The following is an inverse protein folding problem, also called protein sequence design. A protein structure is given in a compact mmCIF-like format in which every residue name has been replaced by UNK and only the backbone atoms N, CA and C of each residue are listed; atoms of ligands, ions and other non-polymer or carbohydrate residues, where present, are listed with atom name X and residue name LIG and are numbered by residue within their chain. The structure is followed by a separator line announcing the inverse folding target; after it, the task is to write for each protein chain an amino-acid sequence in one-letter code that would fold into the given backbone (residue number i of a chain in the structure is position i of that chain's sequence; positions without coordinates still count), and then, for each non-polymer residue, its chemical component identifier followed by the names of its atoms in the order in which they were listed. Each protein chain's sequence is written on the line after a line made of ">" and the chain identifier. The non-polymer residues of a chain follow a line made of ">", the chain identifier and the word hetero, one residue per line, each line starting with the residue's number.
data_IF_566385687073
#
_entry.id   IF_566385687073
#
_cell.length_a   1.000
_cell.length_b   1.000
_cell.length_c   1.000
_cell.angle_alpha   90.00
_cell.angle_beta   90.00
_cell.angle_gamma   90.00
#
_symmetry.space_group_name_H-M   'P 1'
#
loop_
_entity.id
_entity.type
_entity.pdbx_description
1 polymer ?
#
# COMPACT_ATOMS: atom_id res chain seq x y z
N UNK A 1 5.04 26.87 -5.52
CA UNK A 1 5.08 26.42 -6.63
C UNK A 1 3.79 25.81 -7.05
N UNK A 2 3.40 25.84 -8.75
CA UNK A 2 2.56 25.42 -9.01
C UNK A 2 2.73 24.08 -9.15
N UNK A 3 2.33 22.86 -8.68
CA UNK A 3 2.82 21.21 -8.93
C UNK A 3 2.25 21.10 -10.18
N UNK A 4 1.24 21.73 -10.75
CA UNK A 4 0.90 21.40 -12.37
C UNK A 4 1.96 22.00 -13.21
N UNK A 5 3.12 22.73 -13.56
CA UNK A 5 3.88 22.89 -14.03
C UNK A 5 4.85 21.85 -14.19
N UNK A 6 4.56 20.66 -13.57
CA UNK A 6 5.26 19.43 -13.25
C UNK A 6 4.35 18.31 -13.71
N UNK A 7 3.10 18.64 -14.25
CA UNK A 7 2.58 17.25 -14.57
C UNK A 7 2.61 17.05 -16.12
N UNK A 8 2.90 15.93 -16.65
CA UNK A 8 2.72 15.42 -18.00
C UNK A 8 1.42 15.23 -17.94
N UNK A 9 0.18 15.64 -18.84
CA UNK A 9 -1.27 15.22 -18.97
C UNK A 9 -0.95 13.85 -19.30
N UNK A 10 -2.25 12.64 -19.18
CA UNK A 10 -1.87 11.06 -19.84
C UNK A 10 -2.43 12.05 -21.22
N UNK A 11 -2.36 10.90 -22.23
CA UNK A 11 -2.78 11.16 -23.31
C UNK A 11 -4.36 10.25 -23.70
N UNK A 12 -5.46 10.78 -24.59
CA UNK A 12 -6.39 10.23 -24.62
C UNK A 12 -6.58 9.11 -25.83
N UNK A 13 -7.15 8.07 -25.06
CA UNK A 13 -7.78 6.93 -25.78
C UNK A 13 -9.48 6.77 -25.85
N UNK A 14 -9.46 6.25 -27.34
CA UNK A 14 -10.78 6.16 -27.58
C UNK A 14 -10.68 4.80 -26.99
N UNK A 15 -12.18 4.59 -26.00
CA UNK A 15 -12.70 3.32 -24.69
C UNK A 15 -14.42 3.50 -24.93
N UNK A 16 -14.61 2.10 -25.12
CA UNK A 16 -16.34 1.62 -24.99
C UNK A 16 -16.48 2.39 -23.15
N UNK A 17 -18.05 2.73 -23.63
CA UNK A 17 -18.87 3.08 -22.29
C UNK A 17 -18.70 2.64 -21.17
N UNK A 18 -18.29 1.07 -21.17
CA UNK A 18 -18.56 0.24 -19.89
C UNK A 18 -16.67 0.17 -19.76
N UNK A 19 -16.23 1.09 -20.12
CA UNK A 19 -14.33 0.72 -19.88
C UNK A 19 -14.07 1.87 -18.59
N UNK A 20 -12.94 1.68 -18.00
CA UNK A 20 -12.55 2.86 -17.03
C UNK A 20 -12.15 3.84 -17.38
N UNK A 21 -11.72 3.66 -18.68
CA UNK A 21 -10.89 5.24 -19.91
C UNK A 21 -11.82 6.26 -19.86
N UNK A 22 -13.60 5.43 -20.12
CA UNK A 22 -14.40 6.62 -20.68
C UNK A 22 -15.03 7.19 -19.56
N UNK A 23 -14.58 6.97 -18.04
CA UNK A 23 -15.00 7.84 -17.01
C UNK A 23 -14.25 8.56 -16.11
N UNK A 24 -12.46 8.45 -16.26
CA UNK A 24 -11.77 9.13 -16.19
C UNK A 24 -11.30 10.30 -16.23
N UNK A 25 -11.36 11.45 -15.59
CA UNK A 25 -10.74 12.73 -15.79
C UNK A 25 -9.69 13.06 -15.24
N UNK A 26 -8.77 14.59 -15.59
CA UNK A 26 -7.39 14.98 -15.34
C UNK A 26 -7.56 15.72 -13.99
N UNK A 27 -8.88 16.41 -13.77
CA UNK A 27 -8.69 17.49 -12.43
C UNK A 27 -9.30 16.33 -11.23
N UNK A 28 -8.17 16.90 -9.97
CA UNK A 28 -8.63 16.00 -8.66
C UNK A 28 -10.26 16.29 -8.46
N UNK A 29 -10.52 15.62 -7.73
CA UNK A 29 -11.62 15.75 -7.15
C UNK A 29 -12.01 15.90 -5.91
N UNK A 30 -12.99 16.37 -5.16
CA UNK A 30 -12.96 16.05 -3.65
C UNK A 30 -13.49 14.35 -3.54
N UNK A 31 -12.98 13.57 -2.48
CA UNK A 31 -13.40 11.76 -2.41
C UNK A 31 -13.17 11.12 -3.79
N UNK A 32 -12.03 11.88 -4.31
CA UNK A 32 -11.30 10.65 -6.16
C UNK A 32 -10.12 9.69 -5.51
N UNK A 33 -9.74 9.06 -6.39
CA UNK A 33 -8.25 8.38 -6.44
C UNK A 33 -7.87 9.21 -7.75
N UNK A 34 -6.61 9.13 -6.98
CA UNK A 34 -5.86 10.03 -8.07
C UNK A 34 -4.73 9.21 -8.62
N UNK A 35 -4.50 8.68 -9.58
CA UNK A 35 -2.93 8.12 -10.11
C UNK A 35 -2.45 9.17 -10.29
N UNK A 36 -1.24 8.86 -10.18
CA UNK A 36 0.05 10.12 -10.76
C UNK A 36 1.17 8.77 -10.99
N UNK A 37 1.59 9.11 -11.74
CA UNK A 37 3.32 7.90 -12.65
C UNK A 37 4.34 8.89 -12.06
N UNK A 38 5.41 7.98 -12.26
CA UNK A 38 6.75 8.79 -11.33
C UNK A 38 7.62 7.90 -12.60
N UNK A 39 8.90 8.53 -12.81
CA UNK A 39 9.46 8.18 -13.49
C UNK A 39 11.08 8.42 -12.94
N UNK A 40 11.11 8.69 -11.46
CA UNK A 40 12.58 8.98 -11.05
C UNK A 40 12.81 7.79 -10.03
N UNK A 41 13.79 7.19 -10.84
CA UNK A 41 14.65 5.82 -9.98
C UNK A 41 15.97 5.99 -9.27
N UNK A 42 16.26 6.96 -9.21
CA UNK A 42 17.90 7.92 -8.53
C UNK A 42 17.71 7.27 -7.03
N UNK A 43 16.57 6.98 -6.35
CA UNK A 43 16.55 6.62 -5.08
C UNK A 43 16.98 4.96 -5.22
N UNK A 44 16.53 4.18 -6.43
CA UNK A 44 17.40 2.98 -6.47
C UNK A 44 18.47 2.68 -7.32
N UNK A 45 19.71 3.72 -7.56
CA UNK A 45 20.67 3.94 -8.31
C UNK A 45 20.36 3.71 -9.68
N UNK A 46 19.47 4.09 -10.52
CA UNK A 46 18.97 4.32 -11.78
C UNK A 46 18.51 5.62 -12.02
N UNK A 47 18.09 6.16 -13.49
CA UNK A 47 17.97 7.12 -13.66
C UNK A 47 16.68 8.15 -13.82
N UNK A 48 16.72 9.35 -13.95
CA UNK A 48 15.51 10.21 -13.70
C UNK A 48 14.45 10.56 -15.04
N UNK A 49 14.82 9.49 -15.99
CA UNK A 49 14.37 10.01 -17.21
C UNK A 49 12.33 10.16 -17.68
N UNK A 50 11.85 10.98 -18.20
CA UNK A 50 11.27 11.66 -18.51
C UNK A 50 10.39 9.67 -19.33
N UNK A 51 9.48 8.54 -18.82
CA UNK A 51 8.95 7.67 -19.56
C UNK A 51 7.40 8.21 -19.64
N UNK A 52 7.17 7.24 -20.63
CA UNK A 52 6.05 7.13 -21.22
C UNK A 52 4.87 6.14 -20.51
N UNK A 53 3.98 6.23 -19.54
CA UNK A 53 3.30 5.65 -19.02
C UNK A 53 2.16 4.63 -19.97
N UNK A 54 1.91 5.37 -20.76
CA UNK A 54 1.07 5.00 -22.49
C UNK A 54 0.40 3.57 -22.71
N UNK A 55 1.91 2.73 -22.50
CA UNK A 55 1.31 1.30 -22.29
C UNK A 55 0.91 0.77 -21.28
N UNK A 56 0.66 1.03 -20.31
CA UNK A 56 0.10 0.71 -18.84
C UNK A 56 -1.66 1.03 -19.08
N UNK A 57 -1.41 2.70 -18.90
CA UNK A 57 -2.37 3.24 -19.84
C UNK A 57 -3.48 2.72 -20.52
N UNK A 58 -3.46 2.21 -21.78
CA UNK A 58 -3.94 1.32 -22.51
C UNK A 58 -4.42 -0.18 -22.04
N UNK A 59 -4.15 -0.69 -21.42
CA UNK A 59 -4.12 -1.97 -21.08
C UNK A 59 -5.29 -1.40 -19.58
N UNK A 60 -4.93 -0.51 -18.54
CA UNK A 60 -6.12 -0.30 -17.27
C UNK A 60 -7.13 0.14 -17.88
N UNK A 61 -6.88 1.60 -19.21
CA UNK A 61 -8.39 2.11 -19.43
C UNK A 61 -9.64 0.85 -20.37
N UNK A 62 -8.64 0.18 -20.80
CA UNK A 62 -9.61 -1.06 -21.20
C UNK A 62 -10.63 -2.26 -20.34
N UNK A 63 -9.90 -1.86 -19.15
CA UNK A 63 -10.53 -3.05 -18.16
C UNK A 63 -11.85 -2.26 -17.62
N UNK A 64 -12.85 -2.88 -16.80
CA UNK A 64 -14.36 -2.57 -16.91
C UNK A 64 -14.26 -1.71 -15.52
N UNK A 65 -15.18 -0.47 -15.80
CA UNK A 65 -15.67 0.35 -14.86
C UNK A 65 -16.48 -0.16 -13.62
N UNK A 66 -17.48 -1.66 -14.06
CA UNK A 66 -18.16 -1.93 -13.17
C UNK A 66 -19.58 -1.00 -12.41
N UNK A 67 -19.62 -1.04 -11.49
CA UNK A 67 -20.58 0.07 -11.50
C UNK A 67 -19.43 0.95 -9.77
N UNK A 68 -17.99 1.24 -10.41
CA UNK A 68 -17.53 1.91 -9.61
C UNK A 68 -18.13 3.77 -9.25
N UNK A 69 -18.79 4.21 -8.36
CA UNK A 69 -19.25 5.44 -7.73
C UNK A 69 -18.02 6.56 -7.79
N UNK A 70 -16.89 5.91 -7.34
CA UNK A 70 -15.57 6.94 -6.86
C UNK A 70 -15.08 7.45 -7.84
N UNK A 71 -15.03 8.88 -8.19
CA UNK A 71 -14.09 9.69 -9.45
C UNK A 71 -12.69 8.62 -9.33
N UNK A 72 -12.57 8.52 -10.52
CA UNK A 72 -11.18 8.33 -10.45
C UNK A 72 -10.58 8.66 -11.59
N UNK A 73 -9.06 9.52 -11.54
CA UNK A 73 -8.13 10.91 -11.75
C UNK A 73 -7.27 10.28 -12.39
N UNK A 74 -6.43 10.41 -13.64
CA UNK A 74 -4.95 10.23 -14.04
C UNK A 74 -4.82 11.61 -13.93
N UNK A 75 -3.94 11.39 -13.32
CA UNK A 75 -3.32 12.92 -12.90
C UNK A 75 -2.09 13.17 -14.25
N UNK A 76 -1.71 11.74 -14.68
CA UNK A 76 -0.72 12.28 -15.64
C UNK A 76 0.85 11.81 -14.97
N UNK A 77 1.87 11.90 -15.80
CA UNK A 77 2.98 11.71 -15.47
C UNK A 77 4.46 13.00 -14.36
N UNK A 78 4.36 12.53 -13.80
CA UNK A 78 5.41 13.23 -12.95
C UNK A 78 6.53 14.13 -13.53
N UNK A 79 6.84 14.96 -13.97
CA UNK A 79 8.42 15.65 -14.37
C UNK A 79 9.59 15.76 -13.07
N UNK A 80 9.99 14.47 -13.15
CA UNK A 80 11.14 14.40 -11.91
C UNK A 80 12.04 16.05 -11.74
N UNK A 81 12.27 16.41 -10.60
CA UNK A 81 13.08 17.78 -10.26
C UNK A 81 14.34 17.16 -10.81
N UNK A 82 15.30 18.46 -10.48
CA UNK A 82 16.85 18.12 -11.08
C UNK A 82 17.76 17.24 -10.01
N UNK A 83 17.41 17.33 -8.69
CA UNK A 83 17.88 16.51 -7.39
C UNK A 83 16.66 15.37 -7.31
N UNK A 84 16.95 15.00 -6.71
CA UNK A 84 16.22 13.51 -5.97
C UNK A 84 15.04 14.20 -4.76
N UNK A 85 15.65 15.12 -4.34
CA UNK A 85 15.00 15.79 -3.11
C UNK A 85 13.86 16.67 -3.81
N UNK A 86 14.37 17.40 -4.72
CA UNK A 86 13.53 18.00 -5.58
C UNK A 86 12.26 17.34 -5.94
N UNK A 87 12.21 15.97 -6.55
CA UNK A 87 11.47 15.36 -7.18
C UNK A 87 10.62 14.78 -6.01
N UNK A 88 11.17 14.68 -4.48
CA UNK A 88 9.91 13.97 -3.25
C UNK A 88 9.50 15.55 -3.06
N UNK A 89 9.76 16.72 -2.99
CA UNK A 89 9.31 17.80 -2.55
C UNK A 89 8.25 18.02 -3.79
N UNK A 90 8.49 18.10 -5.38
CA UNK A 90 7.40 18.41 -5.94
C UNK A 90 6.16 17.09 -5.58
N UNK A 91 6.43 15.75 -5.56
CA UNK A 91 5.52 14.85 -4.92
C UNK A 91 5.00 15.35 -3.56
N UNK A 92 5.16 15.82 -2.80
CA UNK A 92 4.60 16.14 -1.83
C UNK A 92 3.91 17.60 -1.98
N UNK A 93 4.00 18.25 -2.21
CA UNK A 93 2.93 19.11 -3.01
C UNK A 93 1.93 19.14 -3.85
N UNK A 94 1.66 17.71 -4.38
CA UNK A 94 0.89 17.13 -5.16
C UNK A 94 0.02 16.17 -3.96
N UNK A 95 0.51 15.17 -3.27
CA UNK A 95 0.33 14.14 -2.41
C UNK A 95 -0.73 15.64 -1.33
N UNK A 96 -0.12 16.54 -1.12
CA UNK A 96 -1.17 18.15 -0.37
C UNK A 96 -2.29 18.50 -0.99
N UNK A 97 -1.75 18.63 -1.95
CA UNK A 97 -3.60 18.93 -2.86
C UNK A 97 -4.35 17.70 -3.08
N UNK A 98 -4.03 16.09 -2.79
CA UNK A 98 -4.39 15.15 -3.14
C UNK A 98 -5.66 15.71 -1.52
N UNK A 99 -4.67 15.45 -0.30
CA UNK A 99 -5.40 15.41 0.95
C UNK A 99 -6.45 15.96 1.36
N UNK A 100 -6.19 17.96 1.20
CA UNK A 100 -6.49 18.60 0.99
C UNK A 100 -8.13 18.61 0.50
N UNK A 101 -8.11 17.61 -0.49
CA UNK A 101 -9.89 17.43 -1.33
C UNK A 101 -10.39 15.77 -0.53
N UNK A 102 -9.76 15.63 0.13
CA UNK A 102 -9.98 13.87 0.59
C UNK A 102 -9.89 12.78 -0.36
N UNK A 103 -8.86 13.02 -1.86
CA UNK A 103 -8.76 12.10 -2.42
C UNK A 103 -7.51 11.09 -2.14
N UNK A 104 -7.39 9.98 -2.60
CA UNK A 104 -6.68 8.89 -1.71
C UNK A 104 -5.49 9.35 -3.49
N UNK A 105 -4.14 9.40 -2.95
CA UNK A 105 -3.38 9.43 -4.37
C UNK A 105 -2.74 7.98 -4.43
N UNK A 106 -2.58 7.32 -5.11
CA UNK A 106 -2.15 6.00 -5.45
C UNK A 106 -1.12 6.47 -6.80
N UNK A 107 0.54 6.83 -6.27
CA UNK A 107 1.86 6.84 -6.99
C UNK A 107 2.17 5.78 -7.39
N UNK A 108 2.39 5.70 -8.60
CA UNK A 108 2.73 4.43 -9.50
C UNK A 108 4.11 4.64 -10.20
N UNK A 109 4.67 3.84 -10.34
CA UNK A 109 6.57 3.85 -10.61
C UNK A 109 7.53 4.28 -9.95
N UNK A 110 8.48 4.62 -10.49
CA UNK A 110 9.66 5.46 -9.07
C UNK A 110 10.17 4.39 -8.22
N UNK A 111 11.47 4.36 -7.62
CA UNK A 111 12.30 4.26 -6.67
C UNK A 111 11.17 3.72 -5.25
N UNK A 112 11.38 3.18 -4.50
CA UNK A 112 10.79 2.72 -3.21
C UNK A 112 10.86 3.58 -2.25
N UNK A 113 11.97 4.63 -2.28
CA UNK A 113 12.19 5.66 -1.32
C UNK A 113 11.10 6.51 -1.50
N UNK A 114 9.79 6.92 -2.61
CA UNK A 114 9.07 7.60 -2.49
C UNK A 114 7.84 7.46 -1.57
N UNK A 115 8.10 6.27 -0.96
CA UNK A 115 7.42 6.22 0.34
C UNK A 115 7.16 6.77 1.36
N UNK A 116 8.77 7.32 1.24
CA UNK A 116 9.20 8.38 2.27
C UNK A 116 8.73 10.00 2.27
N UNK A 117 8.08 10.18 0.58
CA UNK A 117 7.64 11.43 0.26
C UNK A 117 5.46 10.99 1.02
N UNK A 118 5.05 9.70 0.79
CA UNK A 118 3.89 9.12 0.54
C UNK A 118 3.06 9.75 2.16
N UNK A 119 4.42 8.88 3.30
CA UNK A 119 4.22 9.05 4.45
C UNK A 119 4.30 10.43 5.12
N UNK A 120 5.65 11.19 4.56
CA UNK A 120 6.04 12.57 5.43
C UNK A 120 4.74 13.60 4.78
N UNK A 121 4.16 13.71 3.19
CA UNK A 121 2.44 13.94 2.80
C UNK A 121 1.61 13.93 3.83
N UNK A 122 1.62 12.49 3.99
CA UNK A 122 0.45 12.40 4.94
C UNK A 122 0.24 12.64 6.57
N UNK A 123 1.45 12.49 6.95
CA UNK A 123 1.95 12.90 8.34
C UNK A 123 1.61 14.67 8.96
N UNK A 124 1.98 14.95 7.47
CA UNK A 124 1.60 16.60 7.52
C UNK A 124 0.14 17.23 7.96
N UNK A 125 -0.86 15.86 7.72
CA UNK A 125 -2.62 16.10 7.59
C UNK A 125 -2.72 15.61 8.87
N UNK A 126 -2.10 14.16 9.28
CA UNK A 126 -2.53 13.09 10.07
C UNK A 126 -1.53 12.60 11.02
N UNK A 127 -1.79 12.52 12.50
CA UNK A 127 -0.66 12.02 13.05
C UNK A 127 -1.28 10.75 13.41
N UNK A 128 -0.02 9.54 14.15
CA UNK A 128 -0.41 8.26 14.51
C UNK A 128 -0.55 7.48 13.39
N UNK A 129 0.04 7.71 11.79
CA UNK A 129 -0.11 7.09 10.84
C UNK A 129 -0.03 5.07 11.40
N UNK A 130 -1.19 4.45 10.63
CA UNK A 130 -0.68 3.21 10.68
C UNK A 130 -0.19 2.72 9.07
N UNK A 131 1.18 2.25 8.84
CA UNK A 131 1.88 1.89 8.03
C UNK A 131 1.91 0.84 7.27
N UNK A 132 1.77 0.13 6.68
CA UNK A 132 1.95 -1.14 5.52
C UNK A 132 2.59 -1.33 4.70
N UNK A 133 3.45 -2.08 4.46
CA UNK A 133 4.58 -2.07 3.46
C UNK A 133 4.27 -3.38 2.75
N UNK A 134 4.32 -3.86 1.18
CA UNK A 134 4.64 -5.39 0.81
C UNK A 134 6.27 -4.79 0.47
N UNK A 135 7.10 -5.76 0.92
CA UNK A 135 8.30 -5.59 0.46
C UNK A 135 9.02 -6.98 0.71
N UNK A 136 10.11 -7.28 -0.08
CA UNK A 136 11.14 -8.63 0.15
C UNK A 136 12.29 -8.02 1.20
N UNK A 137 12.35 -6.39 1.15
CA UNK A 137 13.74 -6.40 2.17
C UNK A 137 13.47 -5.44 2.73
N UNK A 138 13.81 -5.66 4.22
CA UNK A 138 13.60 -5.16 5.32
C UNK A 138 15.11 -4.34 5.34
N UNK A 139 15.03 -3.02 5.40
CA UNK A 139 16.53 -2.02 5.74
C UNK A 139 16.03 -1.14 6.48
N UNK A 140 16.80 -0.44 7.64
CA UNK A 140 16.82 0.18 8.66
C UNK A 140 18.62 1.22 8.31
N UNK A 141 18.31 1.30 6.81
CA UNK A 141 20.38 1.82 7.16
C UNK A 141 19.89 3.44 7.38
N UNK A 142 20.91 3.99 8.18
CA UNK A 142 20.88 5.22 8.44
C UNK A 142 21.73 5.98 7.82
N UNK A 143 21.25 7.24 6.73
CA UNK A 143 22.24 7.96 5.86
C UNK A 143 21.57 9.18 5.81
N UNK A 144 22.21 9.91 5.22
CA UNK A 144 21.60 11.81 5.11
C UNK A 144 20.91 11.49 3.81
N UNK A 145 20.97 10.92 3.00
CA UNK A 145 20.88 10.75 1.58
C UNK A 145 19.02 9.61 1.43
N UNK A 146 17.75 10.12 1.12
CA UNK A 146 17.05 9.54 1.27
C UNK A 146 16.96 8.20 -0.03
N UNK A 147 17.27 6.95 -0.17
CA UNK A 147 16.93 6.07 -0.96
C UNK A 147 16.56 4.58 -0.36
N UNK A 148 16.37 3.63 -1.11
CA UNK A 148 15.47 2.70 -1.05
C UNK A 148 15.67 1.58 0.06
N UNK A 149 16.71 2.01 0.91
CA UNK A 149 17.28 1.57 1.81
C UNK A 149 17.61 2.34 3.44
N UNK A 150 17.51 3.87 2.97
CA UNK A 150 17.65 4.40 3.79
C UNK A 150 15.93 5.33 5.06
N UNK A 151 15.05 4.66 3.33
CA UNK A 151 13.83 6.50 3.74
C UNK A 151 12.80 5.49 4.98
N UNK A 152 12.96 4.34 5.24
CA UNK A 152 12.14 3.41 6.33
C UNK A 152 13.39 4.00 7.70
N UNK A 153 14.43 4.15 8.13
CA UNK A 153 15.06 4.50 8.94
C UNK A 153 15.25 6.08 9.64
N UNK A 154 14.92 6.39 8.08
CA UNK A 154 14.27 8.55 8.65
C UNK A 154 13.14 8.64 8.79
N UNK A 155 12.33 7.64 8.37
CA UNK A 155 10.96 7.63 8.82
C UNK A 155 10.48 7.54 10.62
N UNK A 156 11.29 6.45 10.53
CA UNK A 156 11.43 5.90 12.59
C UNK A 156 12.52 6.76 13.22
N UNK A 157 13.32 7.69 12.77
CA UNK A 157 14.36 7.79 13.50
C UNK A 157 13.86 9.54 13.52
N UNK A 158 13.19 10.05 12.36
CA UNK A 158 12.70 11.32 12.88
C UNK A 158 11.36 11.89 13.95
N UNK A 159 12.12 13.20 14.84
CA UNK A 159 11.39 13.14 15.59
C UNK A 159 9.57 14.04 15.57
N UNK A 160 9.98 14.15 14.24
CA UNK A 160 8.30 14.68 13.50
C UNK A 160 7.39 14.00 12.81
N UNK A 161 7.63 12.79 13.12
CA UNK A 161 7.05 11.88 12.00
C UNK A 161 6.38 10.88 13.26
N UNK A 162 5.05 10.52 13.37
CA UNK A 162 4.25 9.96 14.40
C UNK A 162 3.50 8.58 13.76
N UNK A 163 4.60 7.53 13.83
CA UNK A 163 3.89 6.62 13.57
C UNK A 163 2.84 5.50 14.45
N UNK A 164 1.47 5.29 14.56
CA UNK A 164 1.11 4.15 15.13
C UNK A 164 1.24 3.07 15.40
N UNK A 165 1.44 2.17 14.38
CA UNK A 165 1.87 0.56 13.45
C UNK A 165 2.75 0.93 12.77
N UNK A 166 3.76 -0.39 12.07
CA UNK A 166 3.93 -0.58 11.04
C UNK A 166 4.27 -1.87 10.83
N UNK A 167 3.86 -2.09 9.69
CA UNK A 167 3.41 -3.78 9.01
C UNK A 167 4.70 -3.78 7.94
N UNK A 168 5.45 -4.85 8.17
CA UNK A 168 6.10 -5.47 7.48
C UNK A 168 5.63 -6.33 6.75
N UNK A 169 5.53 -6.71 5.35
CA UNK A 169 4.80 -8.10 4.37
C UNK A 169 5.69 -8.36 3.36
N UNK A 170 5.97 -9.64 3.33
CA UNK A 170 6.57 -10.33 1.98
C UNK A 170 7.98 -10.21 2.23
N UNK A 171 8.38 -9.94 3.43
CA UNK A 171 9.99 -10.17 3.46
C UNK A 171 10.24 -11.67 3.37
N UNK A 172 11.74 -11.81 2.45
CA UNK A 172 12.42 -13.10 2.24
C UNK A 172 13.74 -13.06 2.99
N UNK A 173 13.82 -14.57 3.93
CA UNK A 173 15.14 -14.36 4.48
C UNK A 173 16.47 -14.30 4.03
N UNK A 174 16.48 -14.98 2.64
CA UNK A 174 17.59 -15.31 2.21
C UNK A 174 18.12 -13.75 1.64
N UNK A 175 16.90 -13.25 1.04
CA UNK A 175 17.69 -11.12 1.01
C UNK A 175 17.82 -10.65 2.38
N UNK A 176 17.78 -10.97 3.38
CA UNK A 176 17.71 -9.90 4.60
C UNK A 176 19.13 -10.07 5.64
N UNK A 177 19.63 -9.37 5.89
CA UNK A 177 20.05 -9.26 7.26
C UNK A 177 19.55 -10.01 8.26
N UNK A 178 20.21 -10.84 9.25
CA UNK A 178 19.79 -11.37 10.51
C UNK A 178 19.55 -9.68 11.58
N UNK A 179 20.43 -9.18 11.53
CA UNK A 179 19.76 -8.23 12.82
C UNK A 179 19.07 -7.03 11.95
N UNK A 180 18.93 -7.25 10.74
CA UNK A 180 17.42 -6.09 10.46
C UNK A 180 16.49 -6.54 10.92
N UNK A 181 16.17 -8.19 10.67
CA UNK A 181 15.12 -8.97 11.44
C UNK A 181 14.72 -8.52 12.22
N UNK A 182 15.97 -8.39 13.39
CA UNK A 182 16.07 -8.62 15.01
C UNK A 182 15.81 -7.36 15.49
N UNK A 183 16.50 -6.47 14.83
CA UNK A 183 16.13 -5.21 15.11
C UNK A 183 14.34 -3.98 14.56
N UNK A 184 13.83 -4.94 13.74
CA UNK A 184 12.04 -4.19 13.79
C UNK A 184 11.39 -5.21 14.86
N UNK A 185 11.84 -6.24 15.37
CA UNK A 185 11.13 -7.01 16.08
C UNK A 185 11.20 -6.33 17.65
N UNK A 186 12.60 -5.90 18.13
CA UNK A 186 12.93 -5.41 18.94
C UNK A 186 11.90 -3.99 19.35
N UNK A 187 11.91 -2.94 18.18
CA UNK A 187 11.17 -1.73 18.43
C UNK A 187 9.68 -2.75 18.30
N UNK A 188 9.41 -3.83 18.06
CA UNK A 188 7.68 -4.33 18.26
C UNK A 188 7.01 -4.06 17.03
N UNK A 189 7.82 -3.80 15.67
CA UNK A 189 6.70 -3.83 14.79
C UNK A 189 6.66 -5.14 13.95
N UNK A 190 5.54 -5.30 13.73
CA UNK A 190 4.57 -6.35 12.44
C UNK A 190 5.50 -6.59 11.50
N UNK A 191 6.19 -8.14 11.14
CA UNK A 191 7.22 -8.48 10.30
C UNK A 191 6.30 -10.05 9.54
N UNK A 192 5.99 -9.92 8.74
CA UNK A 192 5.47 -11.33 7.96
C UNK A 192 5.95 -11.91 6.98
N UNK A 193 6.76 -12.51 7.07
CA UNK A 193 7.40 -13.82 5.81
C UNK A 193 6.66 -13.97 4.47
N UNK A 194 7.04 -14.11 3.21
CA UNK A 194 6.40 -14.04 1.86
C UNK A 194 5.83 -15.41 2.06
N UNK A 195 6.24 -16.46 2.61
CA UNK A 195 5.64 -17.71 3.31
C UNK A 195 4.01 -17.71 3.38
N UNK A 196 4.47 -16.87 4.75
CA UNK A 196 3.09 -16.69 5.68
C UNK A 196 1.82 -15.89 4.47
N UNK A 197 1.97 -14.87 3.49
CA UNK A 197 1.54 -14.44 2.60
C UNK A 197 0.94 -15.01 1.54
N UNK A 198 1.22 -16.55 1.02
CA UNK A 198 1.34 -16.96 0.20
C UNK A 198 -0.08 -17.81 0.19
N UNK A 199 -0.92 -18.40 -1.16
CA UNK A 199 -2.45 -19.28 -0.94
C UNK A 199 -3.37 -18.10 -0.71
N UNK A 200 -3.71 -17.57 0.30
CA UNK A 200 -4.65 -16.77 0.74
C UNK A 200 -4.06 -15.76 1.77
N UNK A 201 -5.28 -14.51 1.83
CA UNK A 201 -4.89 -13.02 2.22
C UNK A 201 -5.70 -13.30 3.66
N UNK A 202 -6.15 -14.38 4.50
CA UNK A 202 -7.26 -14.21 5.47
C UNK A 202 -6.15 -14.20 6.85
N UNK A 203 -5.20 -14.58 6.54
CA UNK A 203 -4.19 -14.38 8.06
C UNK A 203 -3.29 -13.28 7.53
N UNK A 204 -3.58 -12.09 7.04
CA UNK A 204 -2.35 -10.94 6.18
C UNK A 204 -3.55 -9.73 6.56
N UNK A 205 -4.82 -9.80 6.02
CA UNK A 205 -5.69 -9.14 5.78
C UNK A 205 -6.02 -8.19 6.95
N UNK A 206 -5.69 -8.45 8.60
CA UNK A 206 -5.93 -7.88 9.42
C UNK A 206 -4.65 -6.66 9.57
N UNK A 207 -3.55 -6.83 8.98
CA UNK A 207 -2.28 -6.19 8.66
C UNK A 207 -3.00 -4.74 7.52
N UNK A 208 -3.97 -4.85 6.59
CA UNK A 208 -4.64 -4.04 5.89
C UNK A 208 -5.83 -3.55 6.30
N UNK A 209 -6.45 -4.11 7.69
CA UNK A 209 -8.00 -3.68 7.89
C UNK A 209 -7.85 -1.83 8.00
N UNK A 210 -6.83 -1.69 9.04
CA UNK A 210 -6.96 -0.08 9.83
C UNK A 210 -5.74 0.47 8.88
N UNK A 211 -5.29 -0.01 7.93
CA UNK A 211 -3.65 0.86 7.34
C UNK A 211 -4.08 2.35 6.80
N UNK A 212 -3.60 3.33 7.13
CA UNK A 212 -3.69 4.84 6.38
C UNK A 212 -2.85 4.81 5.11
N UNK A 213 -1.55 4.45 5.09
CA UNK A 213 -0.91 4.00 4.35
C UNK A 213 -0.34 3.36 3.82
N UNK A 214 -0.52 2.70 2.65
CA UNK A 214 0.27 1.24 2.10
C UNK A 214 0.97 1.55 0.88
N UNK A 215 2.37 0.84 0.44
CA UNK A 215 3.22 0.86 0.05
C UNK A 215 3.61 -0.42 -0.16
N UNK A 216 3.88 -1.00 -2.11
CA UNK A 216 3.92 -2.17 -2.31
C UNK A 216 5.53 -2.00 -3.57
N UNK A 217 6.39 -2.40 -2.91
CA UNK A 217 7.53 -3.00 -3.37
C UNK A 217 7.38 -3.52 -4.59
N UNK A 218 7.52 -3.54 -5.59
CA UNK A 218 7.47 -4.84 -6.68
C UNK A 218 8.44 -5.82 -6.72
N UNK A 219 9.58 -5.42 -6.27
CA UNK A 219 10.48 -6.57 -6.14
C UNK A 219 10.16 -8.03 -5.29
N UNK A 220 9.11 -7.33 -4.47
CA UNK A 220 8.27 -8.52 -3.92
C UNK A 220 7.64 -9.46 -4.62
N UNK A 221 7.18 -9.02 -5.68
CA UNK A 221 6.50 -9.45 -6.90
C UNK A 221 7.46 -10.56 -7.80
N UNK A 222 6.73 -12.46 -8.01
CA UNK A 222 7.95 -12.52 -8.67
C UNK A 222 7.92 -12.50 -10.52
N UNK A 223 9.16 -12.22 -10.80
CA UNK A 223 9.43 -12.30 -12.28
C UNK A 223 9.53 -13.62 -12.85
N UNK A 224 9.21 -13.14 -14.65
CA UNK A 224 8.87 -14.75 -14.86
C UNK A 224 9.67 -14.74 -16.05
N UNK A 225 9.52 -14.83 -17.59
CA UNK A 225 10.11 -14.12 -18.63
C UNK A 225 11.14 -13.16 -18.80
N UNK A 226 10.88 -11.92 -18.26
CA UNK A 226 10.94 -10.41 -18.09
C UNK A 226 10.74 -10.33 -16.90
N UNK A 227 11.55 -8.60 -16.58
CA UNK A 227 11.51 -8.20 -15.29
C UNK A 227 10.51 -7.52 -15.17
N UNK A 228 9.71 -7.87 -14.31
CA UNK A 228 8.61 -7.43 -13.67
C UNK A 228 8.76 -5.84 -12.61
N UNK A 229 9.70 -5.94 -12.06
CA UNK A 229 10.68 -4.64 -11.16
C UNK A 229 11.77 -4.51 -11.24
N UNK A 230 12.32 -3.40 -10.91
CA UNK A 230 13.67 -2.86 -11.28
C UNK A 230 14.90 -4.09 -10.67
N UNK A 231 14.86 -4.41 -9.49
CA UNK A 231 15.63 -5.97 -8.67
C UNK A 231 13.98 -7.03 -8.33
N UNK A 232 14.46 -7.71 -10.00
CA UNK A 232 13.77 -9.17 -10.40
C UNK A 232 14.05 -10.08 -9.28
N UNK A 233 12.98 -10.87 -9.28
CA UNK A 233 13.14 -12.03 -7.80
C UNK A 233 12.64 -12.82 -8.86
N UNK A 234 12.91 -14.12 -8.93
CA UNK A 234 12.68 -15.51 -9.47
C UNK A 234 11.35 -15.75 -8.36
N UNK A 235 11.70 -15.52 -7.13
CA UNK A 235 10.56 -16.04 -5.89
C UNK A 235 9.69 -14.71 -5.57
N UNK A 236 8.73 -14.30 -5.72
CA UNK A 236 7.78 -13.55 -4.48
C UNK A 236 6.44 -13.57 -4.82
N UNK A 237 5.69 -13.01 -4.18
CA UNK A 237 4.04 -13.07 -5.01
C UNK A 237 3.83 -13.07 -6.21
N UNK A 238 2.91 -13.95 -6.71
CA UNK A 238 2.33 -14.59 -7.51
C UNK A 238 1.53 -13.37 -8.19
N UNK A 239 1.27 -13.11 -9.60
CA UNK A 239 0.31 -12.79 -10.13
C UNK A 239 -1.44 -12.36 -9.74
N UNK A 240 -1.19 -13.60 -8.84
CA UNK A 240 -2.65 -14.01 -8.47
C UNK A 240 -3.20 -13.35 -7.12
N UNK A 241 -2.17 -14.14 -6.41
CA UNK A 241 -1.93 -13.18 -5.04
C UNK A 241 -2.03 -11.83 -4.50
N UNK A 242 -0.27 -10.89 -5.52
CA UNK A 242 -0.89 -9.96 -5.41
C UNK A 242 -2.17 -8.95 -5.79
N UNK A 243 -2.97 -9.33 -6.64
CA UNK A 243 -3.97 -8.74 -7.39
C UNK A 243 -5.07 -9.01 -5.92
N UNK A 244 -4.48 -10.21 -5.50
CA UNK A 244 -5.55 -10.29 -4.06
C UNK A 244 -5.02 -9.64 -2.94
N UNK A 245 -3.90 -9.35 -2.78
CA UNK A 245 -3.15 -8.07 -1.68
C UNK A 245 -4.10 -7.32 -2.10
N UNK A 246 -3.55 -6.43 -3.73
CA UNK A 246 -4.38 -5.13 -3.89
C UNK A 246 -5.65 -4.54 -3.44
N UNK A 247 -6.41 -5.84 -3.87
CA UNK A 247 -8.37 -5.24 -3.35
C UNK A 247 -7.69 -5.43 -2.02
N UNK A 248 -7.14 -6.22 -1.23
CA UNK A 248 -7.05 -6.00 0.34
C UNK A 248 -6.89 -4.57 1.25
N UNK A 249 -5.89 -3.83 0.33
CA UNK A 249 -5.15 -2.95 0.29
C UNK A 249 -6.44 -1.85 0.11
N UNK A 250 -7.44 -1.93 -0.71
CA UNK A 250 -8.89 -1.01 -1.45
C UNK A 250 -9.58 -1.06 -0.05
N UNK A 251 -9.65 -2.15 0.72
CA UNK A 251 -10.54 -2.41 1.64
C UNK A 251 -10.50 -2.45 3.18
N UNK A 252 -9.11 -0.86 2.91
CA UNK A 252 -9.28 -0.95 4.63
C UNK A 252 -10.17 0.64 4.61
N UNK A 253 -10.08 -0.10 5.87
CA UNK A 253 -11.44 1.22 6.76
C UNK A 253 -10.68 3.01 6.98
N UNK A 254 -9.77 3.04 6.48
CA UNK A 254 -8.47 4.51 6.49
C UNK A 254 -8.12 4.61 5.98
N UNK A 255 -8.08 3.75 4.71
CA UNK A 255 -6.78 4.22 3.31
C UNK A 255 -6.81 5.83 3.20
N UNK A 256 -5.59 6.54 3.28
CA UNK A 256 -5.40 7.86 2.37
C UNK A 256 -4.34 7.93 1.68
N UNK A 257 -3.57 6.89 1.25
CA UNK A 257 -2.40 7.00 0.36
C UNK A 257 -2.00 5.32 -0.03
N UNK A 258 -1.57 5.48 -0.78
CA UNK A 258 -0.94 4.02 -1.43
C UNK A 258 0.57 4.63 -2.49
N UNK A 259 1.23 3.42 -2.21
CA UNK A 259 2.31 3.30 -3.76
C UNK A 259 2.85 2.08 -4.19
N UNK A 260 2.93 2.48 -5.56
CA UNK A 260 3.21 0.73 -6.25
C UNK A 260 4.64 1.05 -6.95
N UNK A 261 5.78 1.05 -5.99
CA UNK A 261 7.12 1.43 -6.71
C UNK A 261 7.92 0.07 -7.11
N UNK A 262 9.46 0.60 -7.71
CA UNK A 262 9.82 -0.64 -7.97
C UNK A 262 9.35 -0.86 -9.16
N UNK A 263 8.40 -0.60 -10.17
CA UNK A 263 8.23 -1.31 -11.19
C UNK A 263 9.16 -1.26 -12.56
N UNK A 264 9.28 -2.27 -13.12
CA UNK A 264 10.21 -1.54 -14.61
C UNK A 264 9.58 -1.06 -15.42
N UNK A 265 9.67 0.19 -15.58
CA UNK A 265 9.32 0.98 -16.70
C UNK A 265 9.73 0.68 -18.33
N UNK A 266 10.93 0.29 -17.89
CA UNK A 266 11.67 0.04 -19.25
C UNK A 266 11.12 -1.48 -20.18
N UNK A 267 9.91 -2.35 -19.49
CA UNK A 267 9.76 -3.14 -20.13
C UNK A 267 8.66 -3.15 -21.21
N UNK A 268 8.87 -3.81 -22.36
CA UNK A 268 8.27 -3.70 -23.59
C UNK A 268 7.27 -5.49 -23.24
N UNK A 269 7.26 -5.71 -22.29
CA UNK A 269 6.36 -7.22 -21.76
C UNK A 269 4.90 -6.73 -21.55
N UNK A 270 4.29 -7.02 -22.72
CA UNK A 270 2.44 -6.85 -22.55
C UNK A 270 1.68 -7.25 -21.35
N UNK A 271 2.63 -8.67 -20.39
CA UNK A 271 1.93 -9.22 -19.42
C UNK A 271 2.29 -7.92 -18.34
N UNK A 272 3.60 -7.85 -18.10
CA UNK A 272 3.97 -6.77 -17.39
C UNK A 272 3.31 -5.95 -17.11
N UNK A 273 2.53 -5.01 -18.08
CA UNK A 273 1.76 -3.95 -18.28
C UNK A 273 0.40 -4.33 -17.69
N UNK A 274 -0.08 -5.32 -18.20
CA UNK A 274 -1.27 -6.00 -17.75
C UNK A 274 -1.51 -6.27 -16.07
N UNK A 275 -0.10 -6.90 -15.64
CA UNK A 275 -0.36 -7.17 -14.42
C UNK A 275 -0.69 -6.03 -13.13
N UNK A 276 0.15 -4.87 -13.85
CA UNK A 276 0.37 -3.47 -13.35
C UNK A 276 -1.19 -2.94 -13.23
N UNK A 277 -1.79 -2.87 -14.46
CA UNK A 277 -3.25 -2.47 -14.68
C UNK A 277 -4.14 -3.33 -13.92
N UNK A 278 -3.95 -4.55 -13.67
CA UNK A 278 -4.95 -5.08 -12.97
C UNK A 278 -4.59 -4.73 -11.29
N UNK A 279 -3.43 -4.94 -10.80
CA UNK A 279 -3.08 -4.78 -9.64
C UNK A 279 -3.73 -2.87 -9.69
N UNK A 280 -4.01 -1.69 -10.11
CA UNK A 280 -4.59 -0.88 -10.17
C UNK A 280 -6.14 -0.98 -10.15
N UNK A 281 -6.23 -1.70 -10.36
CA UNK A 281 -7.74 -2.30 -11.09
C UNK A 281 -8.12 -2.67 -9.57
N UNK A 282 -7.44 -3.89 -9.20
CA UNK A 282 -8.15 -4.53 -8.01
C UNK A 282 -8.18 -3.88 -6.47
N UNK A 283 -7.55 -2.90 -6.45
CA UNK A 283 -6.99 -1.49 -5.63
C UNK A 283 -8.25 -1.03 -5.51
N UNK A 284 -8.68 -0.29 -6.46
CA UNK A 284 -10.07 0.80 -6.83
C UNK A 284 -10.97 0.02 -6.49
N UNK A 285 -10.90 -1.10 -6.76
CA UNK A 285 -12.17 -2.49 -6.80
C UNK A 285 -12.43 -2.38 -5.14
N UNK A 286 -11.66 -2.50 -4.51
CA UNK A 286 -11.53 -2.67 -2.85
C UNK A 286 -11.56 -1.29 -2.30
N UNK A 287 -11.27 0.35 -3.09
CA UNK A 287 -11.74 1.00 -2.05
C UNK A 287 -13.20 1.41 -2.46
N UNK A 288 -13.79 1.16 -3.94
CA UNK A 288 -15.12 1.10 -4.09
C UNK A 288 -16.17 0.31 -3.20
N UNK A 289 -15.63 -0.79 -2.98
CA UNK A 289 -16.59 -2.29 -2.02
C UNK A 289 -16.48 -1.14 -0.89
N UNK A 290 -15.22 -0.79 -0.36
CA UNK A 290 -15.17 -0.54 1.30
C UNK A 290 -16.01 0.73 1.38
N UNK A 291 -16.08 1.72 0.11
CA UNK A 291 -16.83 2.63 0.20
C UNK A 291 -18.89 2.40 0.70
N UNK A 292 -19.15 0.91 0.09
CA UNK A 292 -20.54 0.59 -0.15
C UNK A 292 -20.65 0.21 1.46
N UNK A 293 -19.77 -0.44 2.09
CA UNK A 293 -20.22 -0.96 3.65
C UNK A 293 -20.86 0.08 4.45
N UNK A 294 -21.45 -0.67 5.53
CA UNK A 294 -22.67 0.50 6.65
C UNK A 294 -21.52 1.09 7.15
N UNK A 295 -21.70 2.09 7.51
CA UNK A 295 -21.22 3.07 8.67
C UNK A 295 -21.66 2.57 10.46
N UNK A 296 -23.04 1.35 10.09
CA UNK A 296 -22.72 1.41 11.24
C UNK A 296 -22.91 -0.30 11.75
N UNK A 297 -22.32 -0.72 12.72
CA UNK A 297 -21.49 -2.04 12.68
C UNK A 297 -21.67 -2.64 13.60
N UNK A 298 -22.79 -4.30 13.67
CA UNK A 298 -22.88 -4.96 14.51
C UNK A 298 -21.78 -6.18 15.42
N UNK A 299 -21.44 -6.50 16.24
CA UNK A 299 -20.73 -7.26 16.29
C UNK A 299 -21.16 -8.07 17.90
N UNK A 300 -20.26 -9.02 17.18
CA UNK A 300 -20.35 -10.38 18.57
C UNK A 300 -19.43 -10.49 19.27
N UNK A 301 -19.58 -10.64 20.53
CA UNK A 301 -18.32 -11.01 21.37
C UNK A 301 -18.37 -12.61 21.96
N UNK A 302 -17.24 -13.05 21.51
CA UNK A 302 -16.61 -13.80 22.45
C UNK A 302 -15.64 -14.05 23.40
N UNK A 303 -15.53 -14.81 24.28
CA UNK A 303 -14.22 -14.64 25.39
C UNK A 303 -13.68 -15.94 25.41
N UNK A 304 -12.02 -16.11 26.02
CA UNK A 304 -11.35 -16.90 25.34
C UNK A 304 -10.81 -17.08 26.75
N UNK A 305 -11.02 -18.11 27.83
CA UNK A 305 -9.79 -18.11 28.71
C UNK A 305 -8.63 -19.22 28.63
N UNK A 306 -7.50 -18.37 29.04
CA UNK A 306 -6.18 -18.92 28.72
C UNK A 306 -5.28 -18.69 29.86
N UNK A 307 -4.61 -19.79 31.03
CA UNK A 307 -4.13 -19.61 31.74
C UNK A 307 -4.92 -18.76 33.08
N UNK A 308 -6.35 -18.91 33.45
CA UNK A 308 -6.77 -18.27 34.14
C UNK A 308 -7.53 -16.85 33.76
N UNK A 309 -6.57 -16.44 32.66
CA UNK A 309 -6.52 -14.95 32.13
C UNK A 309 -7.91 -14.94 31.09
N UNK A 310 -9.02 -14.20 30.89
CA UNK A 310 -10.54 -13.98 30.15
C UNK A 310 -9.27 -12.55 28.74
N UNK A 311 -9.72 -13.33 28.01
CA UNK A 311 -9.74 -12.60 26.36
C UNK A 311 -10.46 -12.51 25.63
N UNK A 312 -11.19 -11.48 25.05
CA UNK A 312 -12.37 -10.83 24.11
C UNK A 312 -11.37 -10.57 22.81
N UNK A 313 -12.56 -11.20 22.11
CA UNK A 313 -12.61 -11.33 20.51
C UNK A 313 -14.33 -10.74 20.29
N UNK A 314 -14.14 -9.85 19.22
CA UNK A 314 -15.64 -9.66 18.38
C UNK A 314 -15.36 -9.85 16.98
N UNK A 315 -16.54 -10.60 16.45
CA UNK A 315 -16.81 -10.61 15.08
C UNK A 315 -17.86 -9.33 14.73
N UNK A 316 -17.59 -8.49 13.88
CA UNK A 316 -18.30 -8.15 12.58
C UNK A 316 -19.64 -9.13 12.00
N UNK A 317 -20.78 -8.80 12.29
CA UNK A 317 -21.71 -9.62 12.04
C UNK A 317 -21.85 -9.43 10.05
N UNK A 318 -21.68 -8.38 9.52
CA UNK A 318 -21.82 -8.50 8.16
C UNK A 318 -20.45 -8.62 7.43
N UNK A 319 -19.30 -8.39 7.71
CA UNK A 319 -18.33 -8.77 7.21
C UNK A 319 -17.32 -10.31 7.72
N UNK A 320 -18.11 -10.50 8.59
CA UNK A 320 -16.99 -12.07 9.30
C UNK A 320 -16.02 -11.87 10.03
N UNK A 321 -15.30 -10.39 9.84
CA UNK A 321 -14.08 -10.22 10.14
C UNK A 321 -14.17 -10.19 11.84
N UNK A 322 -12.71 -10.42 12.37
CA UNK A 322 -12.35 -10.38 13.54
C UNK A 322 -11.64 -9.33 14.27
N UNK A 323 -11.56 -9.28 15.14
CA UNK A 323 -11.38 -8.19 16.25
C UNK A 323 -11.50 -8.42 17.84
N UNK A 324 -9.51 -7.89 18.08
CA UNK A 324 -9.12 -8.63 19.76
C UNK A 324 -9.70 -7.71 20.63
N UNK A 325 -9.84 -7.80 21.61
CA UNK A 325 -10.34 -6.40 22.53
C UNK A 325 -12.02 -6.49 23.16
N UNK A 326 -11.91 -5.76 24.13
CA UNK A 326 -13.84 -5.82 25.11
C UNK A 326 -13.79 -4.22 24.96
N UNK A 327 -12.95 -3.37 24.58
CA UNK A 327 -13.36 -1.71 24.37
C UNK A 327 -14.48 -1.60 23.33
N UNK A 328 -15.36 -0.99 24.03
CA UNK A 328 -17.08 -0.54 22.85
C UNK A 328 -16.62 0.11 22.12
N UNK A 329 -15.37 1.04 21.59
CA UNK A 329 -14.99 1.46 20.55
C UNK A 329 -14.41 0.42 20.05
N UNK A 330 -14.86 0.35 18.32
CA UNK A 330 -14.14 -1.19 17.58
C UNK A 330 -12.68 -0.63 17.04
N UNK A 331 -12.74 1.19 17.25
CA UNK A 331 -11.29 1.37 16.92
C UNK A 331 -9.73 1.32 17.49
N UNK A 332 -10.43 0.95 19.11
CA UNK A 332 -9.45 0.50 19.73
C UNK A 332 -9.27 -0.83 19.90
N UNK A 333 -9.61 -1.69 19.37
CA UNK A 333 -9.62 -2.88 19.28
C UNK A 333 -8.80 -3.15 17.95
N UNK A 334 -8.05 -4.36 17.96
CA UNK A 334 -6.87 -4.69 17.26
C UNK A 334 -7.48 -5.63 16.04
N UNK A 335 -7.56 -5.42 14.72
CA UNK A 335 -7.88 -5.82 13.77
C UNK A 335 -7.17 -7.99 14.33
N UNK A 336 -8.37 -9.14 14.08
CA UNK A 336 -7.30 -10.26 13.66
C UNK A 336 -8.12 -10.90 13.20
N UNK A 337 -7.22 -12.33 13.05
CA UNK A 337 -7.77 -13.07 11.63
C UNK A 337 -8.75 -14.50 12.88
N UNK A 338 -9.61 -15.02 12.02
CA UNK A 338 -10.51 -16.32 12.46
C UNK A 338 -9.30 -17.02 12.76
N UNK A 339 -8.11 -16.99 12.65
CA UNK A 339 -7.32 -18.01 12.74
C UNK A 339 -6.72 -17.58 14.32
N UNK A 340 -5.97 -16.30 14.62
CA UNK A 340 -6.15 -16.03 15.86
C UNK A 340 -6.80 -16.07 16.97
N UNK A 341 -8.10 -15.80 16.58
CA UNK A 341 -9.18 -16.39 17.83
C UNK A 341 -9.59 -18.21 17.63
N UNK A 342 -8.80 -19.03 16.63
CA UNK A 342 -9.22 -20.57 17.12
C UNK A 342 -7.86 -21.01 17.21
N UNK A 343 -7.21 -20.24 17.27
CA UNK A 343 -5.63 -20.59 18.07
C UNK A 343 -5.54 -20.28 19.69
N UNK A 344 -6.34 -19.09 19.99
CA UNK A 344 -6.70 -19.10 21.49
C UNK A 344 -7.42 -19.90 22.02
N UNK A 345 -8.49 -20.41 21.36
CA UNK A 345 -9.37 -21.32 21.88
C UNK A 345 -8.10 -22.67 22.48
N UNK A 346 -7.28 -22.90 21.52
CA UNK A 346 -6.29 -23.97 22.12
C UNK A 346 -5.21 -23.33 22.90
N UNK A 347 -5.47 -22.32 23.57
CA UNK A 347 -4.37 -21.99 24.68
C UNK A 347 -3.07 -21.26 24.12
N UNK A 348 -3.31 -20.69 22.28
CA UNK A 348 -2.15 -19.93 21.98
C UNK A 348 -2.58 -18.47 21.61
N UNK A 349 -2.17 -17.68 22.77
CA UNK A 349 -2.53 -16.07 22.24
C UNK A 349 -1.21 -15.47 21.20
N UNK A 350 -1.84 -14.93 20.08
CA UNK A 350 -0.43 -14.24 19.47
C UNK A 350 0.49 -13.08 20.01
N UNK A 351 1.34 -12.94 20.43
CA UNK A 351 1.90 -11.74 21.01
C UNK A 351 1.41 -10.42 20.35
N UNK A 352 1.62 -10.43 19.21
CA UNK A 352 0.97 -8.92 19.28
C UNK A 352 -0.49 -8.18 19.99
N UNK A 353 -1.38 -9.35 20.36
CA UNK A 353 -2.55 -8.76 21.28
C UNK A 353 -1.91 -8.84 22.47
N UNK A 354 -0.44 -8.66 23.13
CA UNK A 354 -0.30 -8.44 24.21
C UNK A 354 1.15 -7.11 24.22
N UNK A 355 1.05 -6.47 23.31
CA UNK A 355 1.78 -5.24 23.23
C UNK A 355 1.12 -4.15 23.40
N UNK A 356 -0.22 -3.88 23.77
CA UNK A 356 -1.17 -2.47 24.32
C UNK A 356 -0.65 -2.32 25.44
#
# INVERSE_FOLDING_TARGET
>A
MNFEDFIISPRNFRTENWQIGNRITKEIKEDSIVLLFVSDYRGAGGEAEVQDFTAIRKEFYRLSQLDFDIPIVDLGDLVSGKSVEDSHYILQEVLSACHQNRAIPVIIGGSNDFAFSLFSGLNFHQQNINYTQISNIISLKQNEEINEHTFLGKIFGSKNFSIKNYHHLGYQKHLNEADSVKLIKEVEFDIVRLAEMMNSTEKTEPFFRKADLVTVNCDAIESFSDAFSVNPQVNGLNRREICAYMKEIGLSENLKSVGIFNYNIYTENQLNHQLLAQMIWYLIEGINIQRSHPKERQYELFYVLINDRQYAFKRDTFSSLWYFGDDENIENCIPCSRKDFDDAKKGWLNARFTRV
#
